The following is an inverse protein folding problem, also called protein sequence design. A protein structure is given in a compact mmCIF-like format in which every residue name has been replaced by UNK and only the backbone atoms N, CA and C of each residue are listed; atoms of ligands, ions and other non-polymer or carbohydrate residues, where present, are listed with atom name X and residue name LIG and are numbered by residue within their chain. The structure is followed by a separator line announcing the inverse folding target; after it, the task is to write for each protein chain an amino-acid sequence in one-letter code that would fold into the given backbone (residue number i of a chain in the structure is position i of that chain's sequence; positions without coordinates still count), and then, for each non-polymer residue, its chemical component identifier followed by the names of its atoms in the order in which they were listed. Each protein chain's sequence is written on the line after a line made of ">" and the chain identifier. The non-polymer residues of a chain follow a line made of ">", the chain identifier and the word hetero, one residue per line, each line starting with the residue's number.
data_IF_783108395653
#
_entry.id   IF_783108395653
#
_cell.length_a   1.000
_cell.length_b   1.000
_cell.length_c   1.000
_cell.angle_alpha   90.00
_cell.angle_beta   90.00
_cell.angle_gamma   90.00
#
_symmetry.space_group_name_H-M   'P 1'
#
loop_
_entity.id
_entity.type
_entity.pdbx_description
1 polymer ?
#
# COMPACT_ATOMS: atom_id res chain seq x y z
N UNK A 1 6.50 52.68 -22.20
CA UNK A 1 6.29 51.89 -21.48
C UNK A 1 6.74 50.61 -22.06
N UNK A 2 8.01 49.96 -20.99
CA UNK A 2 8.66 49.10 -21.83
C UNK A 2 7.60 47.99 -22.01
N UNK A 3 7.21 47.10 -23.29
CA UNK A 3 6.42 45.67 -23.07
C UNK A 3 7.37 44.59 -22.95
N UNK A 4 8.60 44.34 -22.90
CA UNK A 4 9.97 43.24 -22.61
C UNK A 4 9.71 43.09 -21.23
N UNK A 5 8.82 41.59 -21.27
CA UNK A 5 9.46 40.72 -20.42
C UNK A 5 7.78 39.96 -19.50
N UNK A 6 7.03 39.99 -20.40
CA UNK A 6 5.66 38.98 -20.08
C UNK A 6 6.42 37.33 -21.11
N UNK A 7 6.69 36.99 -20.32
CA UNK A 7 6.51 35.47 -20.81
C UNK A 7 5.79 35.08 -20.80
N UNK A 8 4.70 34.51 -21.64
CA UNK A 8 3.14 33.98 -21.26
C UNK A 8 3.50 33.02 -20.05
N UNK A 9 2.48 33.29 -19.13
CA UNK A 9 2.64 31.94 -17.83
C UNK A 9 2.98 30.85 -18.40
N UNK A 10 1.78 30.42 -19.18
CA UNK A 10 1.95 28.80 -19.70
C UNK A 10 3.22 28.41 -20.24
N UNK A 11 4.19 29.31 -20.78
CA UNK A 11 5.28 29.19 -21.18
C UNK A 11 6.26 28.77 -20.12
N UNK A 12 6.24 29.61 -19.67
CA UNK A 12 7.42 29.39 -17.89
C UNK A 12 6.96 28.86 -17.15
N UNK A 13 5.78 27.88 -17.32
CA UNK A 13 5.03 26.76 -16.66
C UNK A 13 5.67 25.44 -16.80
N UNK A 14 5.89 25.45 -18.56
CA UNK A 14 6.38 24.13 -19.49
C UNK A 14 8.19 24.34 -18.71
N UNK A 15 8.27 25.36 -18.65
CA UNK A 15 9.63 25.58 -19.13
C UNK A 15 10.32 24.91 -17.72
N UNK A 16 9.64 25.03 -16.39
CA UNK A 16 10.26 24.61 -15.34
C UNK A 16 9.49 22.71 -14.76
N UNK A 17 9.45 22.33 -15.96
CA UNK A 17 8.47 21.06 -15.68
C UNK A 17 9.15 20.05 -16.38
N UNK A 18 9.86 20.50 -17.31
CA UNK A 18 10.24 19.47 -18.70
C UNK A 18 11.63 20.44 -19.39
N UNK A 19 12.64 18.95 -19.71
CA UNK A 19 13.61 19.82 -20.56
C UNK A 19 12.93 19.76 -22.13
N UNK A 20 13.63 20.75 -23.28
CA UNK A 20 13.11 20.56 -24.62
C UNK A 20 13.65 19.08 -25.04
N UNK A 21 12.91 18.69 -26.17
CA UNK A 21 13.11 17.66 -26.70
C UNK A 21 14.57 17.54 -27.27
N UNK A 22 15.08 16.39 -26.87
CA UNK A 22 16.92 15.74 -27.46
C UNK A 22 16.78 14.51 -28.01
N UNK A 23 17.55 14.56 -28.83
CA UNK A 23 17.80 12.96 -29.64
C UNK A 23 18.41 12.48 -28.72
N UNK A 24 17.55 11.37 -27.66
CA UNK A 24 17.67 10.23 -27.04
C UNK A 24 17.05 9.74 -26.61
N UNK A 25 17.35 8.31 -25.59
CA UNK A 25 16.08 7.52 -25.38
C UNK A 25 15.14 8.22 -24.20
N UNK A 26 14.06 8.02 -24.31
CA UNK A 26 12.90 8.21 -23.27
C UNK A 26 11.89 7.11 -23.21
N UNK A 27 11.90 6.84 -21.10
CA UNK A 27 11.00 5.90 -20.94
C UNK A 27 9.74 6.03 -21.21
N UNK A 28 8.50 5.21 -21.07
CA UNK A 28 7.00 5.90 -21.27
C UNK A 28 6.86 6.87 -19.96
N UNK A 29 5.78 7.75 -21.11
CA UNK A 29 5.19 8.83 -20.17
C UNK A 29 6.20 9.76 -19.70
N UNK A 30 7.52 9.89 -19.97
CA UNK A 30 8.61 11.04 -20.06
C UNK A 30 8.09 12.03 -20.80
N UNK A 31 8.12 13.31 -20.46
CA UNK A 31 7.74 14.40 -20.49
C UNK A 31 9.04 15.43 -21.79
N UNK A 32 8.66 16.03 -22.81
CA UNK A 32 9.46 17.42 -22.94
C UNK A 32 8.70 17.98 -23.69
N UNK A 33 9.30 19.30 -24.05
CA UNK A 33 8.93 20.16 -24.84
C UNK A 33 9.73 20.31 -26.30
N UNK A 34 8.85 20.24 -27.05
CA UNK A 34 9.06 20.28 -28.60
C UNK A 34 8.03 21.51 -29.20
N UNK A 35 8.85 22.87 -30.13
CA UNK A 35 8.31 23.87 -30.03
C UNK A 35 7.92 24.95 -28.49
N UNK A 36 6.97 24.87 -28.43
CA UNK A 36 6.52 25.53 -27.32
C UNK A 36 5.21 24.57 -26.57
N UNK A 37 4.89 23.16 -27.31
CA UNK A 37 3.85 22.47 -27.15
C UNK A 37 4.87 21.52 -25.63
N UNK A 38 3.95 21.03 -24.44
CA UNK A 38 4.77 20.36 -23.74
C UNK A 38 4.07 18.53 -24.35
N UNK A 39 5.01 17.56 -24.76
CA UNK A 39 4.88 16.24 -25.34
C UNK A 39 4.81 15.09 -23.88
N UNK A 40 4.13 14.29 -24.08
CA UNK A 40 4.42 12.62 -23.34
C UNK A 40 4.70 11.62 -24.10
N UNK A 41 6.11 11.08 -24.19
CA UNK A 41 6.08 9.83 -24.69
C UNK A 41 5.06 8.60 -24.28
N UNK A 42 4.50 7.80 -25.39
CA UNK A 42 3.64 6.46 -25.52
C UNK A 42 4.36 5.67 -25.09
N UNK A 43 5.04 5.35 -25.32
CA UNK A 43 5.86 3.94 -25.51
C UNK A 43 7.37 4.13 -24.63
N UNK A 44 7.99 3.24 -24.43
CA UNK A 44 9.75 3.56 -24.59
C UNK A 44 10.18 3.76 -25.75
N UNK A 45 11.02 4.44 -26.20
CA UNK A 45 12.19 5.11 -26.81
C UNK A 45 13.13 4.55 -26.89
N UNK A 46 13.66 3.55 -26.98
CA UNK A 46 14.30 2.80 -26.78
C UNK A 46 15.85 2.62 -27.82
N UNK A 47 15.75 3.86 -28.64
CA UNK A 47 16.35 4.51 -29.84
C UNK A 47 16.77 5.87 -29.75
N UNK A 48 17.84 6.40 -29.68
CA UNK A 48 17.77 8.22 -30.01
C UNK A 48 17.71 8.25 -31.47
N UNK A 49 16.28 9.38 -31.72
CA UNK A 49 15.79 9.33 -33.06
C UNK A 49 15.70 10.81 -33.17
N UNK A 50 15.54 11.48 -34.57
CA UNK A 50 14.82 12.72 -34.36
C UNK A 50 13.57 12.50 -33.98
N UNK A 51 12.54 13.93 -34.18
CA UNK A 51 11.45 14.22 -33.44
C UNK A 51 10.40 13.43 -34.57
N UNK A 52 9.07 12.24 -33.93
CA UNK A 52 8.03 11.87 -34.71
C UNK A 52 7.12 12.07 -33.80
N UNK A 53 5.76 12.65 -34.50
CA UNK A 53 4.51 12.92 -33.98
C UNK A 53 4.14 11.16 -33.30
N UNK A 54 4.58 9.76 -34.04
CA UNK A 54 3.97 8.62 -33.68
C UNK A 54 4.41 8.38 -32.47
N UNK A 55 5.67 8.83 -31.77
CA UNK A 55 5.80 8.39 -30.41
C UNK A 55 5.41 9.41 -29.26
N UNK A 56 4.89 10.49 -29.62
CA UNK A 56 4.58 11.62 -28.85
C UNK A 56 2.91 12.23 -28.65
N UNK A 57 2.63 12.18 -27.87
CA UNK A 57 0.80 12.99 -27.42
C UNK A 57 1.17 14.40 -26.56
N UNK A 58 0.58 15.15 -27.06
CA UNK A 58 0.46 16.48 -26.75
C UNK A 58 -0.26 16.32 -25.02
N UNK A 59 0.16 16.79 -24.07
CA UNK A 59 -0.24 17.27 -22.55
C UNK A 59 0.04 18.71 -22.51
N UNK A 60 -0.66 18.55 -21.26
CA UNK A 60 -0.53 19.85 -20.55
C UNK A 60 -0.63 19.84 -18.26
N UNK A 61 0.01 20.68 -18.01
CA UNK A 61 0.29 20.16 -16.65
C UNK A 61 -1.11 20.03 -15.75
N UNK A 62 -2.41 20.52 -16.70
CA UNK A 62 -3.73 20.60 -15.74
C UNK A 62 -3.89 18.85 -16.03
N UNK A 63 -3.92 18.02 -16.98
CA UNK A 63 -3.88 16.05 -17.52
C UNK A 63 -3.31 15.95 -16.53
N UNK A 64 -1.83 16.22 -16.81
CA UNK A 64 -0.99 15.44 -15.64
C UNK A 64 -1.26 15.40 -14.31
N UNK A 65 -1.63 16.64 -13.25
CA UNK A 65 -2.29 16.97 -11.92
C UNK A 65 -3.39 15.85 -11.92
N UNK A 66 -4.70 16.04 -12.93
CA UNK A 66 -5.71 15.19 -12.55
C UNK A 66 -5.66 13.63 -13.01
N UNK A 67 -4.58 13.29 -13.36
CA UNK A 67 -3.83 11.76 -13.80
C UNK A 67 -3.68 11.43 -12.53
N UNK A 68 -1.94 12.19 -11.83
CA UNK A 68 -1.80 11.89 -10.30
C UNK A 68 -3.07 11.86 -9.44
N UNK A 69 -3.72 12.90 -9.02
CA UNK A 69 -4.97 13.01 -8.41
C UNK A 69 -5.66 11.47 -8.27
N UNK A 70 -6.19 10.97 -9.60
CA UNK A 70 -6.79 10.04 -9.76
C UNK A 70 -6.06 9.05 -9.48
N UNK A 71 -4.81 8.51 -10.04
CA UNK A 71 -3.66 7.71 -8.99
C UNK A 71 -3.83 7.37 -7.72
N UNK A 72 -3.70 8.79 -7.21
CA UNK A 72 -3.88 9.24 -5.63
C UNK A 72 -4.75 8.62 -4.73
N UNK A 73 -5.78 8.90 -5.35
CA UNK A 73 -7.37 8.61 -5.46
C UNK A 73 -7.26 7.46 -5.21
N UNK A 74 -7.19 6.57 -6.31
CA UNK A 74 -7.23 4.98 -6.21
C UNK A 74 -6.52 4.43 -5.00
N UNK A 75 -4.93 4.85 -5.00
CA UNK A 75 -4.50 4.23 -3.52
C UNK A 75 -5.01 4.64 -2.28
N UNK A 76 -5.90 5.60 -2.56
CA UNK A 76 -6.47 6.25 -0.97
C UNK A 76 -7.91 5.17 -1.15
N UNK A 77 -8.60 4.65 -2.21
CA UNK A 77 -9.69 3.96 -2.53
C UNK A 77 -9.72 2.38 -1.94
N UNK A 78 -8.51 2.17 -1.96
CA UNK A 78 -8.21 1.15 -1.20
C UNK A 78 -7.84 0.80 0.17
N UNK A 79 -8.54 1.56 1.02
CA UNK A 79 -8.88 1.34 2.28
C UNK A 79 -9.44 0.61 2.56
N UNK A 80 -9.75 -0.82 2.41
CA UNK A 80 -10.49 -1.95 3.28
C UNK A 80 -10.48 -2.27 4.28
N UNK A 81 -11.44 -2.11 4.86
CA UNK A 81 -11.42 -2.80 6.31
C UNK A 81 -12.08 -3.94 5.98
N UNK A 82 -11.62 -5.24 6.28
CA UNK A 82 -12.10 -6.35 5.92
C UNK A 82 -11.83 -7.10 7.36
N UNK A 83 -13.52 -7.35 7.61
CA UNK A 83 -13.07 -8.95 8.39
C UNK A 83 -12.19 -9.42 8.28
N UNK A 84 -11.89 -10.44 9.27
CA UNK A 84 -11.27 -11.92 9.09
C UNK A 84 -11.68 -12.88 9.61
N UNK A 85 -11.69 -13.59 8.26
CA UNK A 85 -12.12 -15.21 8.04
C UNK A 85 -11.78 -15.90 8.88
N UNK A 86 -11.59 -15.90 10.38
CA UNK A 86 -11.23 -16.20 11.14
C UNK A 86 -12.06 -17.90 11.63
N UNK A 87 -10.79 -18.83 12.06
CA UNK A 87 -11.40 -20.64 11.94
C UNK A 87 -11.87 -20.73 13.15
N UNK A 88 -12.49 -22.27 13.12
CA UNK A 88 -13.15 -22.60 14.04
C UNK A 88 -12.22 -22.97 15.98
N UNK A 89 -10.59 -22.25 15.56
CA UNK A 89 -10.21 -22.73 16.65
C UNK A 89 -9.94 -21.33 17.21
N UNK A 90 -10.58 -19.87 16.78
CA UNK A 90 -11.20 -18.60 17.61
C UNK A 90 -12.61 -18.99 18.17
N UNK A 91 -12.78 -18.98 18.95
CA UNK A 91 -14.44 -19.25 19.40
C UNK A 91 -15.43 -18.02 20.13
N UNK A 92 -14.71 -16.82 20.29
CA UNK A 92 -15.63 -15.53 19.94
C UNK A 92 -14.19 -14.39 19.47
N UNK A 93 -15.17 -13.10 19.37
CA UNK A 93 -14.18 -12.04 19.21
C UNK A 93 -14.74 -10.68 19.77
N UNK A 94 -14.43 -10.29 21.19
CA UNK A 94 -14.82 -9.00 21.78
C UNK A 94 -14.89 -7.87 20.87
N UNK A 95 -14.12 -7.39 20.19
CA UNK A 95 -14.51 -6.20 19.93
C UNK A 95 -14.07 -6.21 17.93
N UNK A 96 -13.44 -6.98 17.58
CA UNK A 96 -13.13 -6.90 16.05
C UNK A 96 -11.78 -7.56 15.95
N UNK A 97 -11.69 -8.28 14.83
CA UNK A 97 -10.69 -8.97 13.95
C UNK A 97 -10.35 -8.43 12.56
N UNK A 98 -9.80 -7.63 12.21
CA UNK A 98 -10.19 -7.17 10.70
C UNK A 98 -8.53 -7.53 10.18
N UNK A 99 -8.49 -6.44 8.62
CA UNK A 99 -7.25 -6.17 8.18
C UNK A 99 -8.26 -5.07 7.40
N UNK A 100 -6.78 -3.71 7.19
CA UNK A 100 -7.05 -2.68 6.59
C UNK A 100 -5.63 -2.95 5.22
N UNK A 101 -6.26 -2.51 4.31
CA UNK A 101 -5.04 -2.19 3.07
C UNK A 101 -4.74 -1.01 2.64
N UNK A 102 -3.85 -0.59 2.85
CA UNK A 102 -3.39 0.97 1.90
C UNK A 102 -2.35 0.40 0.95
N UNK A 103 -2.61 0.19 0.05
CA UNK A 103 -2.17 0.30 -1.31
C UNK A 103 -1.21 -1.10 -1.06
N UNK A 104 0.02 -1.40 -0.77
CA UNK A 104 0.87 -2.89 -0.49
C UNK A 104 1.33 -2.41 0.64
N UNK A 105 0.30 -2.06 1.81
CA UNK A 105 0.32 -2.35 2.83
C UNK A 105 -1.00 -2.94 3.48
N UNK A 106 -0.46 -3.84 4.28
CA UNK A 106 -1.49 -4.37 4.94
C UNK A 106 -1.53 -4.50 6.73
N UNK A 107 -2.56 -4.00 6.96
CA UNK A 107 -2.35 -3.86 8.65
C UNK A 107 -3.53 -5.24 9.41
N UNK A 108 -2.73 -5.96 9.92
CA UNK A 108 -3.92 -6.70 10.89
C UNK A 108 -3.89 -6.17 11.85
N UNK A 109 -5.88 -6.04 12.39
CA UNK A 109 -5.64 -5.42 14.04
C UNK A 109 -6.49 -6.80 14.38
N UNK A 110 -6.20 -7.02 15.34
CA UNK A 110 -7.14 -7.88 16.54
C UNK A 110 -7.54 -7.46 18.08
N UNK A 111 -9.01 -7.12 17.77
CA UNK A 111 -9.27 -6.68 19.21
C UNK A 111 -10.43 -8.05 19.97
N UNK A 112 -9.55 -8.67 21.01
CA UNK A 112 -9.94 -9.21 22.27
C UNK A 112 -10.88 -10.71 21.39
N UNK A 113 -9.59 -11.42 20.11
CA UNK A 113 -10.13 -12.55 19.93
C UNK A 113 -9.79 -14.06 21.15
N UNK A 114 -10.55 -14.68 21.32
CA UNK A 114 -10.62 -16.10 22.34
C UNK A 114 -10.06 -17.23 21.86
N UNK A 115 -9.48 -17.81 22.59
CA UNK A 115 -8.66 -19.16 21.85
C UNK A 115 -9.10 -20.33 23.12
N UNK A 116 -10.03 -20.98 23.28
CA UNK A 116 -10.16 -21.62 24.34
C UNK A 116 -9.07 -23.17 24.58
N UNK A 117 -8.08 -23.10 23.57
CA UNK A 117 -7.46 -24.65 23.72
C UNK A 117 -5.35 -23.75 23.63
N UNK A 118 -5.06 -24.83 23.74
CA UNK A 118 -3.05 -23.99 23.54
C UNK A 118 -2.83 -25.08 21.99
N UNK A 119 -1.99 -24.60 21.51
CA UNK A 119 -1.20 -25.14 20.44
C UNK A 119 -0.11 -24.57 20.36
N UNK A 120 0.86 -25.04 19.38
CA UNK A 120 1.97 -24.56 18.83
C UNK A 120 1.71 -24.33 16.90
N UNK A 121 1.29 -23.29 16.41
CA UNK A 121 1.02 -22.95 14.66
C UNK A 121 -0.23 -23.33 15.03
N UNK A 122 -1.80 -22.56 15.31
CA UNK A 122 -3.24 -22.81 15.19
C UNK A 122 -2.84 -22.12 14.05
N UNK A 123 -4.04 -22.59 13.08
CA UNK A 123 -4.45 -21.42 11.84
C UNK A 123 -5.45 -20.84 12.80
N UNK A 124 -5.54 -19.09 12.90
CA UNK A 124 -6.11 -18.61 13.74
C UNK A 124 -7.36 -17.55 12.25
N UNK A 125 -6.99 -17.82 11.70
CA UNK A 125 -7.72 -16.95 9.99
C UNK A 125 -7.23 -17.45 8.85
N UNK A 126 -7.62 -17.21 7.79
CA UNK A 126 -7.34 -17.58 6.51
C UNK A 126 -8.02 -16.17 5.15
N UNK A 127 -7.49 -16.15 4.21
CA UNK A 127 -8.05 -15.52 3.22
C UNK A 127 -7.55 -13.81 2.97
N UNK A 128 -6.42 -13.84 3.93
CA UNK A 128 -5.64 -12.49 4.30
C UNK A 128 -4.79 -12.03 2.48
N UNK A 129 -4.82 -11.06 2.45
CA UNK A 129 -3.83 -10.78 1.02
C UNK A 129 -2.95 -11.50 1.01
N UNK A 130 -2.34 -12.26 -0.01
CA UNK A 130 -1.00 -12.92 -0.43
C UNK A 130 0.25 -12.12 0.16
N UNK A 131 1.63 -12.08 0.91
CA UNK A 131 2.12 -11.09 1.10
C UNK A 131 3.54 -10.95 0.05
N UNK A 132 4.66 -10.55 0.58
CA UNK A 132 6.01 -10.78 -0.64
C UNK A 132 6.79 -11.34 0.17
N UNK A 133 6.78 -11.53 2.23
CA UNK A 133 7.18 -11.81 2.82
C UNK A 133 6.86 -11.98 4.05
N UNK A 134 7.20 -13.31 4.61
CA UNK A 134 6.40 -13.67 6.14
C UNK A 134 6.02 -12.08 6.97
N UNK A 135 5.25 -12.49 7.91
CA UNK A 135 4.73 -11.07 7.98
C UNK A 135 4.57 -12.47 10.04
N UNK A 136 5.13 -11.49 10.95
CA UNK A 136 5.19 -11.58 12.27
C UNK A 136 4.51 -10.18 12.80
N UNK A 137 3.70 -11.11 13.88
CA UNK A 137 3.41 -10.04 15.36
C UNK A 137 3.12 -10.38 16.41
N UNK A 138 2.03 -9.86 17.20
CA UNK A 138 2.38 -10.49 18.79
C UNK A 138 0.69 -10.19 19.24
N UNK A 139 0.79 -11.22 20.08
CA UNK A 139 -0.95 -11.52 20.65
C UNK A 139 -0.69 -10.84 22.07
N UNK A 140 -1.66 -10.44 22.58
CA UNK A 140 -1.24 -10.02 24.03
C UNK A 140 -2.64 -9.70 24.70
N UNK A 141 -2.40 -10.27 26.44
CA UNK A 141 -3.88 -9.63 27.05
C UNK A 141 -3.47 -8.25 27.22
N UNK A 142 -4.64 -7.74 26.95
CA UNK A 142 -4.95 -6.15 27.59
C UNK A 142 -4.14 -5.81 28.75
N UNK A 143 -3.54 -5.06 29.38
CA UNK A 143 -3.00 -4.46 30.23
C UNK A 143 -3.83 -3.81 31.49
N UNK A 144 -4.59 -2.72 30.54
CA UNK A 144 -6.09 -2.06 30.97
C UNK A 144 -6.66 -3.41 32.39
N UNK A 145 -6.81 -5.01 31.93
CA UNK A 145 -7.26 -5.39 32.39
C UNK A 145 -7.01 -6.41 33.70
N UNK A 146 -6.00 -6.36 34.30
CA UNK A 146 -5.24 -6.17 35.36
C UNK A 146 -4.21 -7.34 34.93
N UNK A 147 -2.57 -6.80 34.05
CA UNK A 147 -1.62 -7.54 35.30
C UNK A 147 -0.79 -8.66 33.58
N UNK A 148 -0.90 -7.84 32.52
CA UNK A 148 -0.15 -8.87 31.50
C UNK A 148 1.30 -8.46 32.71
N UNK A 149 1.95 -9.63 31.65
CA UNK A 149 3.34 -9.49 31.83
C UNK A 149 4.27 -10.28 30.73
N UNK A 150 5.13 -9.98 30.74
CA UNK A 150 5.97 -10.27 29.77
C UNK A 150 5.84 -11.56 29.02
N UNK A 151 5.50 -12.61 29.85
CA UNK A 151 5.34 -14.15 29.33
C UNK A 151 3.45 -14.12 28.91
N UNK A 152 3.21 -13.69 29.06
CA UNK A 152 1.48 -13.14 28.54
C UNK A 152 1.53 -12.89 27.32
N UNK A 153 2.25 -12.80 26.36
CA UNK A 153 2.21 -12.38 25.26
C UNK A 153 2.69 -13.62 24.01
N UNK A 154 2.29 -14.20 23.01
CA UNK A 154 2.19 -15.03 22.06
C UNK A 154 3.03 -14.25 20.35
N UNK A 155 3.39 -15.11 20.03
CA UNK A 155 3.44 -15.10 18.53
C UNK A 155 2.57 -15.07 17.30
N UNK A 156 2.42 -14.12 16.80
CA UNK A 156 1.31 -14.81 15.30
C UNK A 156 2.31 -14.31 14.07
N UNK A 157 1.70 -14.94 12.95
CA UNK A 157 2.50 -15.01 11.61
C UNK A 157 1.95 -15.74 10.67
N UNK A 158 1.91 -14.89 9.74
CA UNK A 158 1.31 -15.18 8.38
C UNK A 158 2.35 -15.50 7.34
N UNK A 159 1.94 -16.74 6.41
CA UNK A 159 2.49 -17.65 5.40
C UNK A 159 2.24 -16.51 4.50
N UNK A 160 3.20 -15.77 3.69
CA UNK A 160 2.88 -15.37 2.28
C UNK A 160 2.22 -15.76 1.33
N UNK A 161 2.18 -17.20 1.31
CA UNK A 161 1.80 -18.16 -0.37
C UNK A 161 0.48 -18.61 0.26
N UNK A 162 -0.19 -18.74 1.10
CA UNK A 162 -1.22 -19.09 1.54
C UNK A 162 -2.36 -17.76 2.00
N UNK A 163 -1.40 -16.88 2.70
CA UNK A 163 -2.57 -15.72 2.92
C UNK A 163 -3.11 -15.91 4.36
N UNK A 164 -2.63 -17.34 5.23
CA UNK A 164 -3.43 -17.69 6.69
C UNK A 164 -2.28 -17.40 7.56
N UNK A 165 -3.15 -16.90 8.81
CA UNK A 165 -3.15 -16.42 9.44
C UNK A 165 -2.48 -17.52 10.62
N UNK A 166 -1.53 -17.79 11.69
CA UNK A 166 -0.93 -18.43 12.50
C UNK A 166 -1.10 -18.04 13.63
N UNK A 167 -1.08 -18.28 15.13
CA UNK A 167 -0.74 -18.14 16.69
C UNK A 167 -0.15 -19.03 17.24
N UNK A 168 0.81 -18.45 17.81
CA UNK A 168 1.24 -20.18 19.18
C UNK A 168 0.58 -19.60 20.66
N UNK A 169 -0.52 -20.56 20.78
CA UNK A 169 -1.37 -20.10 22.03
C UNK A 169 -0.41 -20.64 23.41
N UNK A 170 -0.13 -20.27 24.10
CA UNK A 170 0.47 -20.63 25.74
C UNK A 170 -0.43 -21.01 26.63
N UNK A 171 -0.26 -21.79 27.83
CA UNK A 171 -1.68 -21.82 28.57
C UNK A 171 -2.18 -21.02 29.20
N UNK A 172 -1.37 -19.44 29.79
CA UNK A 172 -1.72 -18.34 30.27
C UNK A 172 -2.68 -17.44 29.15
N UNK A 173 -2.62 -17.90 27.62
CA UNK A 173 -3.36 -17.26 26.97
C UNK A 173 -4.60 -17.65 26.96
N UNK A 174 -4.93 -18.70 27.23
CA UNK A 174 -6.63 -19.94 26.91
C UNK A 174 -7.28 -19.34 27.84
N UNK A 175 -8.24 -18.77 26.81
CA UNK A 175 -9.70 -18.15 27.42
C UNK A 175 -9.76 -17.09 27.67
N UNK A 176 -8.70 -16.16 27.59
CA UNK A 176 -8.52 -14.75 27.11
C UNK A 176 -8.48 -14.21 26.43
N UNK A 177 -9.33 -12.42 26.32
CA UNK A 177 -9.25 -12.15 25.27
C UNK A 177 -7.65 -11.30 24.70
N UNK A 178 -7.23 -11.77 23.33
CA UNK A 178 -6.30 -11.26 22.84
C UNK A 178 -6.30 -10.32 21.96
N UNK A 179 -5.14 -9.55 22.12
CA UNK A 179 -5.00 -8.49 21.27
C UNK A 179 -3.99 -8.50 20.63
N UNK A 180 -3.55 -7.63 19.11
CA UNK A 180 -2.67 -7.74 18.92
C UNK A 180 -2.84 -7.10 17.47
N UNK A 181 -0.96 -6.61 16.55
CA UNK A 181 -1.37 -5.99 15.96
C UNK A 181 -0.30 -6.45 14.87
N UNK A 182 -0.38 -7.03 13.67
CA UNK A 182 0.82 -7.16 12.23
C UNK A 182 0.54 -6.34 10.87
N UNK A 183 2.16 -5.86 10.94
CA UNK A 183 2.41 -5.50 9.02
C UNK A 183 2.61 -5.80 8.38
N UNK A 184 2.42 -6.42 6.86
CA UNK A 184 2.91 -6.52 6.10
C UNK A 184 2.86 -6.48 4.80
N UNK A 185 3.91 -6.40 3.82
CA UNK A 185 3.66 -5.91 2.26
C UNK A 185 3.10 -7.04 1.24
N UNK A 186 2.03 -6.34 0.38
CA UNK A 186 1.89 -7.40 -1.02
C UNK A 186 2.05 -6.91 -2.41
#
# INVERSE_FOLDING_TARGET
>A
MNTQGMIPAKENANKKISDRYQKKTYAKGATCIYGDTLYRAKADITTAEEWTDAHWEETNMETIRAEMAAELSSLNAKNINVDLNLTSNVSSVREYARYSQYGHIIIVDIGGIVINKTGFSMRIAAGLPKGITRAVGFLGIDASNGGATATDMSLMYMIPSTGEMYAHIISSLVGKPLYGQMVYFV
#
